data_IF_909168733060
#
_entry.id   IF_909168733060
#
_cell.length_a   1.000
_cell.length_b   1.000
_cell.length_c   1.000
_cell.angle_alpha   90.00
_cell.angle_beta   90.00
_cell.angle_gamma   90.00
#
_symmetry.space_group_name_H-M   'P 1'
#
loop_
_entity.id
_entity.type
_entity.pdbx_description
1 polymer ?
#
# COMPACT_ATOMS: atom_id res chain seq x y z
N UNK A 1 21.27 -7.57 32.29
CA UNK A 1 20.12 -7.01 31.85
C UNK A 1 19.93 -7.59 30.30
N UNK A 2 19.14 -8.82 30.45
CA UNK A 2 18.49 -8.91 29.00
C UNK A 2 17.87 -8.15 28.06
N UNK A 3 17.47 -7.23 27.75
CA UNK A 3 16.80 -5.85 27.13
C UNK A 3 16.43 -6.93 25.77
N UNK A 4 15.06 -7.35 25.82
CA UNK A 4 14.23 -8.54 24.60
C UNK A 4 13.93 -7.31 24.12
N UNK A 5 14.31 -6.41 22.83
CA UNK A 5 13.45 -5.68 22.39
C UNK A 5 13.18 -6.50 20.89
N UNK A 6 11.33 -6.87 21.56
CA UNK A 6 10.74 -7.30 20.14
C UNK A 6 10.60 -6.69 18.55
N UNK A 7 10.84 -7.00 17.51
CA UNK A 7 10.38 -6.68 16.50
C UNK A 7 9.03 -5.83 16.34
N UNK A 8 9.30 -4.28 16.43
CA UNK A 8 8.44 -3.38 15.99
C UNK A 8 7.59 -3.85 14.98
N UNK A 9 6.21 -4.21 15.38
CA UNK A 9 4.98 -4.53 14.35
C UNK A 9 4.22 -3.17 13.74
N UNK A 10 4.04 -3.21 12.45
CA UNK A 10 2.93 -2.20 12.12
C UNK A 10 1.69 -2.88 11.89
N UNK A 11 0.60 -2.37 12.24
CA UNK A 11 -0.75 -2.72 12.42
C UNK A 11 -1.77 -1.73 11.85
N UNK A 12 -2.88 -1.68 11.37
CA UNK A 12 -4.03 -1.28 11.48
C UNK A 12 -5.50 -1.81 10.50
N UNK A 13 -6.13 -0.46 10.15
CA UNK A 13 -6.99 -1.04 9.52
C UNK A 13 -7.34 -0.09 8.26
N UNK A 14 -7.85 -0.87 7.10
CA UNK A 14 -7.95 -0.43 5.96
C UNK A 14 -9.72 -0.74 5.43
N UNK A 15 -10.41 0.18 5.37
CA UNK A 15 -11.47 0.38 4.76
C UNK A 15 -11.99 1.50 3.70
N UNK A 16 -12.76 0.22 2.91
CA UNK A 16 -12.96 1.14 2.17
C UNK A 16 -14.93 0.35 1.07
N UNK A 17 -15.05 1.21 0.15
CA UNK A 17 -16.57 0.80 -0.42
C UNK A 17 -16.18 0.14 -1.62
N UNK A 18 -15.43 -0.27 -1.89
CA UNK A 18 -15.33 -1.11 -3.05
C UNK A 18 -14.04 -2.15 -2.80
N UNK A 19 -13.88 -3.67 -3.40
CA UNK A 19 -12.75 -3.67 -3.20
C UNK A 19 -12.42 -4.62 -5.10
N UNK A 20 -10.86 -4.51 -5.87
CA UNK A 20 -10.42 -4.34 -6.80
C UNK A 20 -10.45 -5.85 -6.89
N UNK A 21 -10.79 -6.70 -7.80
CA UNK A 21 -10.73 -8.60 -8.01
C UNK A 21 -9.20 -8.62 -7.57
N UNK A 22 -8.41 -7.87 -7.75
CA UNK A 22 -6.36 -8.65 -7.78
C UNK A 22 -6.59 -9.13 -6.05
N UNK A 23 -7.04 -8.14 -5.26
CA UNK A 23 -6.88 -8.28 -3.90
C UNK A 23 -7.79 -9.33 -3.63
N UNK A 24 -8.61 -10.30 -4.11
CA UNK A 24 -9.34 -11.62 -3.94
C UNK A 24 -8.46 -12.02 -2.87
N UNK A 25 -7.56 -12.43 -3.79
CA UNK A 25 -6.37 -13.45 -3.67
C UNK A 25 -5.51 -13.22 -1.70
N UNK A 26 -5.36 -11.74 -1.78
CA UNK A 26 -5.54 -11.27 -0.33
C UNK A 26 -6.38 -11.10 0.51
N UNK A 27 -7.50 -11.06 -0.20
CA UNK A 27 -8.46 -11.81 0.91
C UNK A 27 -9.07 -13.11 1.70
N UNK A 28 -8.40 -13.75 0.88
CA UNK A 28 -8.39 -15.26 0.85
C UNK A 28 -9.70 -16.15 -0.40
N UNK A 29 -10.19 -15.52 -1.26
CA UNK A 29 -10.56 -16.16 -1.59
C UNK A 29 -10.23 -16.10 -3.43
N UNK A 30 -10.84 -16.89 -3.86
CA UNK A 30 -10.44 -17.54 -5.56
C UNK A 30 -11.45 -17.48 -6.65
N UNK A 31 -11.25 -17.37 -7.58
CA UNK A 31 -11.98 -17.13 -8.76
C UNK A 31 -11.62 -17.99 -9.29
N UNK A 32 -12.18 -19.63 -9.54
CA UNK A 32 -12.14 -20.56 -10.12
C UNK A 32 -12.94 -20.10 -11.91
N UNK A 33 -13.52 -19.66 -11.68
CA UNK A 33 -14.28 -19.36 -13.51
C UNK A 33 -15.55 -18.11 -13.01
N UNK A 34 -15.43 -17.42 -14.08
CA UNK A 34 -16.20 -16.25 -14.21
C UNK A 34 -17.85 -16.51 -13.15
N UNK A 35 -17.88 -15.41 -11.87
CA UNK A 35 -19.03 -16.04 -11.16
C UNK A 35 -18.95 -16.69 -10.17
N UNK A 36 -17.85 -17.42 -10.26
CA UNK A 36 -17.59 -18.45 -8.93
C UNK A 36 -16.67 -17.88 -8.39
N UNK A 37 -17.02 -17.74 -6.91
CA UNK A 37 -15.99 -17.63 -6.01
C UNK A 37 -15.70 -18.37 -4.56
N UNK A 38 -14.71 -18.96 -4.57
CA UNK A 38 -14.29 -19.85 -3.22
C UNK A 38 -13.86 -19.23 -2.28
N UNK A 39 -14.53 -19.44 -0.97
CA UNK A 39 -13.86 -18.84 -0.26
C UNK A 39 -12.64 -19.89 0.92
N UNK A 40 -12.25 -19.08 2.07
CA UNK A 40 -11.26 -19.87 3.11
C UNK A 40 -10.31 -20.32 2.32
N UNK A 41 -9.77 -19.65 1.14
CA UNK A 41 -8.26 -19.53 0.74
C UNK A 41 -7.32 -19.22 1.07
N UNK A 42 -5.68 -20.07 1.27
CA UNK A 42 -4.56 -19.45 1.96
C UNK A 42 -3.97 -17.87 1.25
N UNK A 43 -4.16 -16.89 2.14
CA UNK A 43 -4.26 -15.61 1.75
C UNK A 43 -2.63 -15.31 1.69
N UNK A 44 -3.14 -13.90 0.49
CA UNK A 44 -1.20 -13.68 -0.04
C UNK A 44 -1.18 -12.24 0.71
N UNK A 45 0.18 -11.94 0.93
CA UNK A 45 0.55 -11.28 1.59
C UNK A 45 0.35 -10.15 0.34
N UNK A 46 0.34 -8.31 0.78
CA UNK A 46 0.60 -7.44 -0.01
C UNK A 46 1.47 -5.98 0.72
N UNK A 47 1.48 -5.19 -0.19
CA UNK A 47 2.06 -3.81 -0.32
C UNK A 47 1.26 -2.83 -0.77
N UNK A 48 1.31 -1.93 0.20
CA UNK A 48 0.00 -0.47 0.26
C UNK A 48 0.83 0.56 0.27
N UNK A 49 1.24 1.66 -0.43
CA UNK A 49 1.44 3.38 -0.39
C UNK A 49 0.37 4.09 -0.61
N UNK A 50 0.66 5.14 0.50
CA UNK A 50 -0.37 6.09 0.66
C UNK A 50 0.38 7.49 0.90
N UNK A 51 -0.53 8.61 0.43
CA UNK A 51 0.22 9.91 0.57
C UNK A 51 -0.51 10.68 1.99
N UNK A 52 0.18 11.35 2.72
CA UNK A 52 -0.58 12.37 3.77
C UNK A 52 -0.27 14.02 3.76
N UNK A 53 -0.90 14.59 3.20
CA UNK A 53 -0.16 16.55 2.81
C UNK A 53 0.12 16.62 3.88
N UNK A 54 1.35 17.66 3.91
CA UNK A 54 1.91 18.31 4.86
C UNK A 54 1.49 19.97 4.88
N UNK A 55 1.08 20.14 5.90
CA UNK A 55 0.54 21.70 5.70
C UNK A 55 1.22 22.38 6.48
N UNK A 56 1.37 24.22 6.54
CA UNK A 56 2.19 24.91 7.48
C UNK A 56 1.36 26.15 7.42
N UNK A 57 1.84 27.14 8.37
CA UNK A 57 1.10 28.32 8.45
C UNK A 57 1.17 29.56 7.28
N UNK A 58 1.99 29.31 6.48
CA UNK A 58 2.08 30.16 5.21
C UNK A 58 1.74 29.46 3.85
N UNK A 59 2.01 28.41 3.51
CA UNK A 59 1.53 27.56 2.41
C UNK A 59 -0.41 26.61 2.68
N UNK A 60 -0.42 26.78 3.69
CA UNK A 60 -1.77 26.00 4.25
C UNK A 60 -1.36 24.30 4.15
N UNK A 61 -1.99 23.60 3.18
CA UNK A 61 -2.39 22.04 2.82
C UNK A 61 -1.38 22.10 1.61
N UNK A 62 -0.53 23.02 1.39
CA UNK A 62 0.04 22.37 0.37
C UNK A 62 1.45 22.87 0.42
N UNK A 63 1.94 22.77 1.57
CA UNK A 63 3.42 22.86 1.46
C UNK A 63 4.25 21.42 1.50
N UNK A 64 3.63 20.98 1.27
CA UNK A 64 3.94 19.55 0.86
C UNK A 64 3.26 18.00 1.16
N UNK A 65 3.98 16.68 0.88
CA UNK A 65 3.24 15.33 1.19
C UNK A 65 4.54 14.47 2.09
N UNK A 66 3.94 13.42 2.32
CA UNK A 66 4.78 12.03 2.79
C UNK A 66 4.32 11.03 2.04
N UNK A 67 4.86 10.45 1.44
CA UNK A 67 4.51 8.95 0.89
C UNK A 67 4.79 8.38 1.69
N UNK A 68 4.23 7.14 2.10
CA UNK A 68 4.53 5.95 2.94
C UNK A 68 3.87 4.61 2.39
N UNK A 69 5.10 3.59 2.37
CA UNK A 69 5.01 2.69 1.60
C UNK A 69 5.34 1.68 2.97
N UNK A 70 4.26 0.91 2.69
CA UNK A 70 3.90 -0.22 3.42
C UNK A 70 3.91 -1.81 2.98
N UNK A 71 5.03 -2.40 3.46
CA UNK A 71 5.28 -4.25 3.01
C UNK A 71 4.73 -4.82 3.99
N UNK A 72 4.57 -6.31 3.36
CA UNK A 72 4.41 -7.63 4.03
C UNK A 72 3.28 -7.80 4.75
N UNK A 73 2.25 -6.82 4.57
CA UNK A 73 1.01 -6.80 5.14
C UNK A 73 -0.06 -8.03 4.60
N UNK A 74 -0.81 -8.18 5.23
CA UNK A 74 -1.07 -9.58 6.02
C UNK A 74 -2.86 -9.21 6.23
N UNK A 75 -3.91 -9.56 5.33
CA UNK A 75 -5.31 -9.03 5.75
C UNK A 75 -5.72 -10.26 6.90
N UNK A 76 -6.57 -9.84 7.91
CA UNK A 76 -7.25 -10.96 8.68
C UNK A 76 -8.40 -11.05 8.04
N UNK A 77 -9.50 -12.15 8.18
CA UNK A 77 -10.41 -12.37 8.69
C UNK A 77 -11.39 -11.36 8.94
N UNK A 78 -12.29 -10.36 7.87
CA UNK A 78 -12.77 -9.57 8.32
C UNK A 78 -14.71 -9.98 8.39
N UNK A 79 -15.63 -9.14 9.28
CA UNK A 79 -17.04 -9.86 8.79
C UNK A 79 -17.21 -9.14 7.94
N UNK A 80 -18.43 -9.19 6.75
CA UNK A 80 -18.86 -8.65 5.90
C UNK A 80 -20.55 -8.21 5.96
N UNK A 81 -20.67 -7.49 6.58
CA UNK A 81 -22.41 -6.95 6.89
C UNK A 81 -22.96 -7.07 6.27
N UNK A 82 -24.02 -7.37 5.53
CA UNK A 82 -25.29 -7.53 4.66
C UNK A 82 -26.42 -6.62 5.16
N UNK A 83 -26.94 -5.80 4.51
CA UNK A 83 -27.72 -4.84 4.82
C UNK A 83 -29.10 -5.03 3.86
N UNK A 84 -30.42 -5.26 4.53
CA UNK A 84 -31.27 -5.22 3.37
C UNK A 84 -31.48 -3.75 2.91
N UNK A 85 -32.04 -3.18 1.65
CA UNK A 85 -32.53 -1.67 1.09
C UNK A 85 -33.39 -1.49 2.08
N UNK A 86 -33.05 -0.25 2.45
CA UNK A 86 -34.35 0.36 3.30
C UNK A 86 -34.52 1.84 2.37
N UNK A 87 -35.97 2.94 3.06
CA UNK A 87 -35.77 4.09 2.30
C UNK A 87 -34.17 5.20 2.87
N UNK A 88 -33.38 4.55 3.19
CA UNK A 88 -32.56 5.43 3.38
C UNK A 88 -30.80 4.42 2.67
N UNK A 89 -30.78 4.17 2.22
CA UNK A 89 -29.44 2.67 1.64
C UNK A 89 -28.70 4.15 1.99
N UNK A 90 -27.95 3.07 2.51
CA UNK A 90 -26.18 3.35 3.14
C UNK A 90 -25.07 2.71 2.48
N UNK A 91 -23.72 3.25 1.80
CA UNK A 91 -23.59 2.28 1.69
C UNK A 91 -22.59 1.42 2.13
N UNK A 92 -22.54 -0.10 1.67
CA UNK A 92 -21.74 -1.12 2.28
C UNK A 92 -20.07 -0.64 2.95
N UNK A 93 -19.58 -0.46 3.66
CA UNK A 93 -18.33 -0.52 3.91
C UNK A 93 -17.77 -1.83 4.26
N UNK A 94 -16.44 -1.86 3.36
CA UNK A 94 -15.60 -3.20 3.44
C UNK A 94 -14.31 -2.86 4.93
N UNK A 95 -14.31 -3.74 5.48
CA UNK A 95 -12.87 -3.37 6.85
C UNK A 95 -11.91 -4.56 6.80
N UNK A 96 -11.03 -4.38 6.79
CA UNK A 96 -10.05 -5.25 6.99
C UNK A 96 -8.84 -4.45 8.11
N UNK A 97 -8.92 -5.88 8.98
CA UNK A 97 -7.85 -5.33 9.73
C UNK A 97 -5.88 -5.85 8.98
N UNK A 98 -5.78 -5.41 9.70
CA UNK A 98 -4.09 -5.66 8.59
C UNK A 98 -2.88 -6.27 9.77
N UNK A 99 -1.97 -6.78 9.45
CA UNK A 99 -0.83 -6.90 10.37
C UNK A 99 0.44 -6.57 9.33
N UNK A 100 1.59 -6.19 9.60
CA UNK A 100 2.77 -6.70 8.65
C UNK A 100 3.91 -7.62 9.39
N UNK A 101 4.92 -8.16 8.33
CA UNK A 101 5.91 -8.59 8.48
C UNK A 101 7.06 -8.03 7.93
N UNK A 102 7.78 -7.45 8.82
CA UNK A 102 9.13 -6.77 7.93
C UNK A 102 10.07 -7.60 7.08
N UNK A 103 9.84 -6.67 6.27
CA UNK A 103 10.89 -7.53 4.95
C UNK A 103 12.42 -6.99 5.10
N UNK A 104 13.54 -7.91 4.30
CA UNK A 104 14.69 -7.22 4.43
C UNK A 104 15.24 -5.55 3.49
N UNK A 105 15.72 -5.09 4.17
CA UNK A 105 16.36 -3.89 3.20
C UNK A 105 17.41 -3.66 2.91
N UNK A 106 18.36 -4.26 3.63
CA UNK A 106 19.70 -4.72 3.19
C UNK A 106 20.67 -4.84 4.41
N UNK A 107 22.07 -4.73 4.20
CA UNK A 107 23.10 -5.31 5.18
C UNK A 107 22.97 -4.48 6.36
N UNK A 108 22.54 -3.03 6.35
CA UNK A 108 22.83 -2.06 7.01
C UNK A 108 21.82 -1.55 7.73
N UNK A 109 20.68 -2.31 7.34
CA UNK A 109 19.66 -1.88 8.20
C UNK A 109 18.40 -3.07 8.13
N UNK A 110 18.01 -2.80 9.60
CA UNK A 110 16.98 -3.77 10.14
C UNK A 110 15.79 -3.69 8.89
N UNK A 111 15.42 -5.01 9.03
CA UNK A 111 14.07 -5.43 8.21
C UNK A 111 12.84 -4.11 8.43
N UNK A 112 12.12 -3.44 7.97
CA UNK A 112 11.13 -2.83 8.37
C UNK A 112 9.87 -3.30 7.60
N UNK A 113 8.91 -2.47 7.65
CA UNK A 113 7.12 -2.65 7.35
C UNK A 113 6.81 -1.15 6.93
N UNK A 114 7.73 -0.25 7.00
CA UNK A 114 7.28 1.34 6.59
C UNK A 114 8.66 1.71 6.44
N UNK A 115 8.38 2.27 4.91
CA UNK A 115 9.11 3.66 4.63
C UNK A 115 8.19 5.01 4.25
N UNK A 116 8.91 6.04 4.76
CA UNK A 116 8.42 7.47 4.77
C UNK A 116 8.98 7.78 3.85
N UNK A 117 8.24 8.40 2.67
CA UNK A 117 9.32 9.42 1.98
C UNK A 117 8.54 10.88 1.67
N UNK A 118 9.27 12.35 2.33
CA UNK A 118 9.07 13.48 2.99
C UNK A 118 9.49 14.22 1.83
N UNK A 119 8.60 14.79 0.97
CA UNK A 119 8.69 15.67 -0.65
C UNK A 119 9.01 16.61 -0.60
N UNK A 120 9.59 17.43 0.91
CA UNK A 120 10.07 18.78 1.05
C UNK A 120 11.37 18.49 0.98
N UNK A 121 11.88 17.28 2.00
CA UNK A 121 12.99 16.78 2.04
C UNK A 121 14.00 16.46 1.00
N UNK A 122 13.71 15.56 -0.25
CA UNK A 122 14.41 14.69 -1.26
C UNK A 122 14.42 15.22 -2.14
N UNK A 123 15.20 14.88 -2.89
CA UNK A 123 15.17 15.76 -4.44
C UNK A 123 14.25 15.39 -5.58
N UNK A 124 13.98 16.68 -6.14
CA UNK A 124 12.97 16.32 -7.08
C UNK A 124 12.87 15.14 -8.12
N UNK A 125 13.80 14.88 -8.75
CA UNK A 125 13.96 14.31 -9.67
C UNK A 125 14.12 12.30 -9.36
N UNK A 126 14.70 12.53 -7.83
CA UNK A 126 13.86 11.08 -7.22
C UNK A 126 12.68 10.55 -6.45
N UNK A 127 12.17 11.72 -6.48
CA UNK A 127 10.64 11.81 -6.12
C UNK A 127 9.71 11.15 -7.22
N UNK A 128 9.97 12.23 -8.25
CA UNK A 128 9.26 11.47 -9.64
C UNK A 128 9.82 10.28 -9.82
N UNK A 129 11.13 10.07 -10.05
CA UNK A 129 11.59 8.84 -10.62
C UNK A 129 10.61 7.26 -9.38
N UNK A 130 10.44 7.65 -7.86
CA UNK A 130 10.02 6.94 -7.17
C UNK A 130 8.40 6.83 -7.69
N UNK A 131 8.00 7.88 -8.03
CA UNK A 131 6.05 7.81 -8.12
C UNK A 131 5.76 7.75 -9.42
N UNK A 132 6.71 7.38 -10.61
CA UNK A 132 6.76 6.47 -11.78
C UNK A 132 6.56 5.51 -11.76
N UNK A 133 7.07 4.74 -10.68
CA UNK A 133 7.51 3.23 -10.09
C UNK A 133 6.02 3.14 -9.56
N UNK A 134 5.74 3.87 -8.86
CA UNK A 134 4.09 3.90 -7.65
C UNK A 134 3.08 4.06 -8.71
N UNK A 135 2.93 4.70 -9.02
CA UNK A 135 1.36 5.08 -10.10
C UNK A 135 1.75 4.77 -11.72
N UNK A 136 2.78 4.37 -11.81
CA UNK A 136 3.00 3.89 -13.97
C UNK A 136 3.13 5.14 -14.30
N UNK A 137 3.04 5.14 -15.75
CA UNK A 137 3.31 5.97 -16.48
C UNK A 137 2.40 5.46 -18.13
N UNK A 138 2.01 5.73 -18.72
CA UNK A 138 1.49 5.30 -19.85
C UNK A 138 2.89 5.52 -20.98
N UNK A 139 2.71 4.93 -21.98
CA UNK A 139 3.57 4.80 -23.02
C UNK A 139 3.39 6.10 -23.64
N UNK A 140 4.43 6.56 -24.52
CA UNK A 140 4.76 7.70 -24.89
C UNK A 140 4.11 8.01 -26.56
N UNK A 141 4.09 8.62 -27.04
CA UNK A 141 3.89 8.85 -28.94
C UNK A 141 4.58 7.91 -29.40
N UNK A 142 4.01 6.67 -29.75
CA UNK A 142 4.53 5.49 -30.67
C UNK A 142 5.18 4.39 -30.12
N UNK A 143 4.62 4.28 -28.61
CA UNK A 143 5.18 3.63 -27.45
C UNK A 143 6.67 3.87 -26.86
N UNK A 144 7.12 4.86 -27.53
CA UNK A 144 8.47 5.71 -26.75
C UNK A 144 8.32 6.43 -25.86
N UNK A 145 8.79 6.67 -24.57
CA UNK A 145 9.59 5.53 -23.99
C UNK A 145 8.31 4.42 -23.36
N UNK A 146 8.44 3.42 -23.37
CA UNK A 146 7.66 2.07 -22.82
C UNK A 146 6.54 2.03 -21.54
N UNK A 147 5.39 2.18 -22.06
CA UNK A 147 4.55 1.78 -20.43
C UNK A 147 5.40 1.28 -19.68
N UNK A 148 5.11 1.99 -18.58
CA UNK A 148 5.56 1.73 -16.95
C UNK A 148 4.37 1.02 -16.42
N UNK A 149 4.16 0.36 -15.72
CA UNK A 149 3.57 -0.47 -14.70
C UNK A 149 3.40 -0.06 -13.25
N UNK A 150 2.31 0.55 -12.79
CA UNK A 150 2.53 0.60 -11.46
C UNK A 150 2.67 -0.02 -10.67
N UNK A 151 3.52 0.06 -9.61
CA UNK A 151 4.43 -1.16 -8.87
C UNK A 151 4.78 -0.36 -7.24
N UNK A 152 5.31 -1.48 -6.69
CA UNK A 152 5.22 -0.89 -5.32
C UNK A 152 6.95 -1.79 -4.91
N UNK A 153 7.81 -0.72 -5.28
CA UNK A 153 9.24 -1.43 -5.52
C UNK A 153 9.98 -1.80 -3.92
N UNK A 154 10.78 -2.75 -3.84
CA UNK A 154 11.12 -3.39 -2.83
C UNK A 154 12.32 -1.91 -1.42
N UNK A 155 12.03 -2.45 -0.34
CA UNK A 155 13.01 -1.37 0.29
C UNK A 155 14.33 -1.15 -0.34
N UNK A 156 15.23 -1.86 -0.79
CA UNK A 156 16.59 -1.88 -1.26
C UNK A 156 16.41 -0.97 -2.90
N UNK A 157 15.50 -1.40 -3.34
CA UNK A 157 15.05 -0.48 -4.84
C UNK A 157 15.15 1.27 -4.54
N UNK A 158 14.02 1.28 -3.18
CA UNK A 158 13.79 2.26 -2.90
C UNK A 158 14.87 3.05 -2.58
N UNK A 159 15.64 2.71 -1.73
CA UNK A 159 17.13 2.90 -0.72
C UNK A 159 17.81 3.40 -2.08
N UNK A 160 17.84 2.68 -3.22
CA UNK A 160 18.79 3.24 -4.40
C UNK A 160 18.42 4.46 -5.28
N UNK A 161 17.14 4.98 -5.06
CA UNK A 161 16.52 5.74 -6.17
C UNK A 161 16.96 6.82 -5.22
N UNK A 162 17.34 7.21 -3.80
CA UNK A 162 17.70 8.28 -2.80
C UNK A 162 18.90 8.29 -2.57
N UNK A 163 20.20 7.35 -3.36
CA UNK A 163 21.48 6.91 -2.86
C UNK A 163 22.82 8.05 -3.41
#
# INVERSE_FOLDING_TARGET
YLNLVSAEEFGGTIEAFTCPPEFSACDGLAAPSDGLTVGQQTRSTFGLSYRTKVGNDLAGQDAGYKLHLVYGLLASPSEKAYQTVNDSPEAMTLSWEVTSTPIPVNDALKPTSIITVDSTKVGAADLAALEKLLYGAPAGNGGIPAETFASLPLPAAVLAIFA
#
